data_IF_279873156500
#
_entry.id   IF_279873156500
#
_cell.length_a   1.000
_cell.length_b   1.000
_cell.length_c   1.000
_cell.angle_alpha   90.00
_cell.angle_beta   90.00
_cell.angle_gamma   90.00
#
_symmetry.space_group_name_H-M   'P 1'
#
loop_
_entity.id
_entity.type
_entity.pdbx_description
1 polymer ?
#
# COMPACT_ATOMS: atom_id res chain seq x y z
N UNK A 1 -1.43 7.27 4.79
CA UNK A 1 -2.91 7.13 4.09
C UNK A 1 -3.92 7.82 4.61
N UNK A 2 -4.99 8.17 3.66
CA UNK A 2 -6.46 8.81 4.77
C UNK A 2 -7.27 8.60 3.94
N UNK A 3 -8.40 7.99 4.38
CA UNK A 3 -9.55 7.80 3.26
C UNK A 3 -10.53 8.78 3.66
N UNK A 4 -11.37 9.45 2.81
CA UNK A 4 -12.62 10.10 3.41
C UNK A 4 -13.86 9.37 3.16
N UNK A 5 -13.96 8.24 3.13
CA UNK A 5 -14.98 7.10 2.56
C UNK A 5 -14.37 5.72 2.81
N UNK A 6 -15.70 5.06 3.43
CA UNK A 6 -14.98 3.71 3.19
C UNK A 6 -14.82 3.32 1.95
N UNK A 7 -13.38 2.15 1.71
CA UNK A 7 -13.19 1.84 1.02
C UNK A 7 -12.57 0.58 0.84
N UNK A 8 -12.60 0.08 -0.58
CA UNK A 8 -11.91 -1.33 -0.43
C UNK A 8 -10.45 -1.29 -0.90
N UNK A 9 -9.86 -1.73 -0.32
CA UNK A 9 -8.14 -2.02 -0.63
C UNK A 9 -7.94 -2.97 -0.78
N UNK A 10 -7.29 -3.43 -1.92
CA UNK A 10 -6.79 -5.04 -2.04
C UNK A 10 -7.87 -5.90 -2.04
N UNK A 11 -9.19 -5.75 -2.08
CA UNK A 11 -10.38 -6.89 -2.01
C UNK A 11 -10.49 -6.53 -0.77
N UNK A 12 -10.13 -5.86 0.32
CA UNK A 12 -11.10 -5.90 1.62
C UNK A 12 -11.35 -4.69 2.41
N UNK A 13 -12.53 -4.51 2.86
CA UNK A 13 -13.45 -3.65 3.28
C UNK A 13 -12.09 -2.76 4.03
N UNK A 14 -12.01 -1.30 4.15
CA UNK A 14 -11.67 -0.75 5.18
C UNK A 14 -12.32 0.88 5.11
N UNK A 15 -12.68 1.05 7.04
CA UNK A 15 -13.52 2.42 7.15
C UNK A 15 -12.49 3.31 6.59
N UNK A 16 -13.22 4.62 6.46
CA UNK A 16 -13.09 5.51 6.29
C UNK A 16 -12.30 6.05 7.48
N UNK A 17 -11.03 6.81 7.33
CA UNK A 17 -10.03 7.22 8.38
C UNK A 17 -8.65 7.56 7.90
N UNK A 18 -7.46 7.71 9.00
CA UNK A 18 -6.08 7.48 9.23
C UNK A 18 -5.20 6.20 9.48
N UNK A 19 -4.54 6.40 8.34
CA UNK A 19 -3.80 5.12 8.80
C UNK A 19 -2.33 4.96 8.49
N UNK A 20 -1.53 4.30 9.22
CA UNK A 20 0.26 4.35 8.90
C UNK A 20 0.08 3.02 7.50
N UNK A 21 0.21 3.33 6.42
CA UNK A 21 0.72 2.08 5.51
C UNK A 21 2.21 1.83 5.48
N UNK A 22 2.38 0.56 5.69
CA UNK A 22 3.86 -0.03 5.71
C UNK A 22 3.69 -1.21 4.62
N UNK A 23 5.10 -1.68 4.60
CA UNK A 23 5.22 -2.81 3.21
C UNK A 23 6.34 -3.64 3.79
N UNK A 24 5.95 -5.00 3.66
CA UNK A 24 7.09 -6.27 3.62
C UNK A 24 7.55 -6.43 2.45
N UNK A 25 8.30 -5.82 1.98
CA UNK A 25 8.66 -6.55 0.17
C UNK A 25 9.55 -7.60 0.42
N UNK A 26 8.90 -8.78 -0.16
CA UNK A 26 9.41 -10.28 -0.28
C UNK A 26 9.88 -10.52 -2.48
N UNK A 27 10.45 -11.23 -2.78
CA UNK A 27 11.18 -11.19 -4.25
C UNK A 27 9.62 -11.05 -5.23
N UNK A 28 8.92 -11.99 -4.90
CA UNK A 28 7.81 -12.39 -5.72
C UNK A 28 6.34 -11.51 -5.27
N UNK A 29 6.42 -11.30 -3.80
CA UNK A 29 4.88 -10.34 -3.43
C UNK A 29 5.72 -9.33 -2.55
N UNK A 30 4.61 -8.41 -1.85
CA UNK A 30 4.73 -7.59 -0.91
C UNK A 30 3.33 -7.40 -0.34
N UNK A 31 3.96 -7.85 1.13
CA UNK A 31 2.68 -7.67 1.84
C UNK A 31 2.61 -5.98 2.72
N UNK A 32 1.66 -5.09 2.26
CA UNK A 32 1.06 -4.25 1.96
C UNK A 32 0.34 -4.39 3.48
N UNK A 33 0.29 -3.26 4.66
CA UNK A 33 -0.61 -3.38 5.77
C UNK A 33 -1.26 -1.38 6.26
N UNK A 34 -2.32 -1.74 6.56
CA UNK A 34 -2.85 0.28 7.31
C UNK A 34 -3.12 -0.80 8.45
N UNK A 35 -2.44 0.23 9.36
CA UNK A 35 -2.05 -0.03 10.71
C UNK A 35 -2.73 1.63 11.10
N UNK A 36 -3.54 0.85 12.44
CA UNK A 36 -4.25 2.02 13.30
C UNK A 36 -3.44 3.09 13.91
N UNK A 37 -1.82 2.91 14.41
CA UNK A 37 -0.49 3.14 15.11
C UNK A 37 -0.05 4.34 14.83
N UNK A 38 -0.83 5.93 15.12
CA UNK A 38 -0.44 6.88 13.70
C UNK A 38 1.09 7.89 14.68
N UNK A 39 1.73 8.17 13.80
CA UNK A 39 2.73 8.98 14.22
C UNK A 39 4.23 7.91 13.93
N UNK A 40 4.03 6.96 13.93
CA UNK A 40 5.36 6.03 13.46
C UNK A 40 5.72 6.60 12.35
N UNK A 41 7.05 5.91 12.13
CA UNK A 41 7.61 6.18 11.01
C UNK A 41 8.98 5.64 11.03
N UNK A 42 9.68 5.14 9.55
CA UNK A 42 10.62 4.79 9.29
C UNK A 42 10.87 2.87 9.64
N UNK A 43 11.49 2.36 9.59
CA UNK A 43 11.14 1.01 9.27
C UNK A 43 11.80 0.34 10.64
N UNK A 44 10.66 0.32 11.50
CA UNK A 44 10.16 -0.19 12.31
C UNK A 44 9.20 -1.77 12.58
N UNK A 45 8.74 -2.50 13.15
CA UNK A 45 8.29 -3.70 13.06
C UNK A 45 6.97 -2.53 13.74
N UNK A 46 5.97 -2.94 13.17
CA UNK A 46 4.48 -2.13 13.72
C UNK A 46 3.84 -3.49 14.72
N UNK A 47 3.39 -3.04 15.71
CA UNK A 47 1.80 -3.70 16.19
C UNK A 47 1.40 -4.15 15.50
N UNK A 48 1.52 -5.42 15.35
CA UNK A 48 0.18 -6.56 13.86
C UNK A 48 -1.09 -6.50 14.86
N UNK A 49 -1.02 -6.42 16.40
CA UNK A 49 -2.64 -6.13 16.49
C UNK A 49 -3.61 -5.35 16.65
N UNK A 50 -2.64 -3.95 15.88
CA UNK A 50 -3.22 -2.81 15.60
C UNK A 50 -3.48 -2.74 13.90
N UNK A 51 -3.55 -4.15 13.18
CA UNK A 51 -3.53 -3.97 12.08
C UNK A 51 -5.15 -3.77 11.22
N UNK A 52 -5.38 -3.09 10.63
CA UNK A 52 -6.69 -3.05 9.87
C UNK A 52 -6.90 -4.21 9.16
N UNK A 53 -5.93 -4.14 8.00
CA UNK A 53 -5.95 -5.11 6.96
C UNK A 53 -4.32 -5.41 6.57
N UNK A 54 -4.17 -6.40 5.90
CA UNK A 54 -2.71 -6.82 5.45
C UNK A 54 -3.38 -7.50 3.92
N UNK A 55 -2.71 -6.98 2.95
CA UNK A 55 -2.94 -7.51 1.61
C UNK A 55 -1.39 -7.90 0.83
N UNK A 56 -1.80 -8.75 0.24
CA UNK A 56 -0.35 -9.63 -0.52
C UNK A 56 -1.02 -9.40 -2.03
N UNK A 57 0.50 -8.47 -2.67
CA UNK A 57 0.51 -7.95 -3.75
C UNK A 57 1.49 -8.42 -4.62
N UNK A 58 1.54 -9.01 -5.13
CA UNK A 58 2.49 -9.78 -6.74
C UNK A 58 3.32 -8.44 -6.75
N UNK A 59 4.84 -8.50 -7.11
CA UNK A 59 5.66 -8.00 -7.89
C UNK A 59 5.38 -7.80 -9.05
N UNK A 60 6.00 -6.94 -9.73
CA UNK A 60 5.37 -6.29 -11.09
C UNK A 60 6.51 -5.77 -11.76
N UNK A 61 7.39 -6.37 -12.98
CA UNK A 61 7.65 -5.02 -13.72
C UNK A 61 8.08 -3.77 -13.65
N UNK A 62 8.42 -3.01 -13.29
CA UNK A 62 8.66 -1.22 -13.62
C UNK A 62 8.50 -1.01 -15.17
N UNK A 63 7.73 -0.36 -15.74
CA UNK A 63 7.80 0.24 -16.71
C UNK A 63 9.59 0.86 -16.97
N UNK A 64 9.80 1.92 -16.14
CA UNK A 64 11.41 1.88 -16.41
C UNK A 64 12.51 1.98 -15.08
N UNK A 65 13.28 2.59 -14.51
CA UNK A 65 14.40 2.15 -13.42
C UNK A 65 13.77 3.41 -12.60
N UNK A 66 13.21 3.49 -11.34
CA UNK A 66 13.00 4.11 -10.41
C UNK A 66 13.92 4.10 -9.37
N UNK A 67 14.64 5.36 -9.50
CA UNK A 67 15.96 4.99 -8.29
C UNK A 67 15.51 5.73 -7.02
N UNK A 68 14.42 6.24 -6.91
CA UNK A 68 13.67 6.50 -5.69
C UNK A 68 12.43 5.85 -5.12
N UNK A 69 11.86 5.70 -3.82
CA UNK A 69 11.09 5.01 -3.55
C UNK A 69 9.68 5.73 -4.13
N UNK A 70 9.03 5.81 -5.19
CA UNK A 70 8.00 6.13 -5.85
C UNK A 70 6.62 5.93 -5.25
N UNK A 71 5.37 6.26 -4.98
CA UNK A 71 4.42 6.28 -4.45
C UNK A 71 3.38 6.81 -5.28
N UNK A 72 2.45 6.87 -5.90
CA UNK A 72 1.47 7.39 -6.76
C UNK A 72 -0.22 6.58 -6.81
N UNK A 73 -1.23 7.55 -6.72
CA UNK A 73 -2.33 6.67 -7.65
C UNK A 73 -2.45 7.45 -8.63
N UNK A 74 -3.18 5.86 -9.35
CA UNK A 74 -3.26 6.41 -10.89
C UNK A 74 -4.58 5.43 -11.28
N UNK A 75 -5.30 6.24 -12.18
CA UNK A 75 -6.40 5.69 -12.88
C UNK A 75 -7.37 6.73 -12.25
N UNK A 76 -8.92 6.94 -12.77
CA UNK A 76 -10.06 7.23 -12.18
C UNK A 76 -10.29 6.48 -10.88
N UNK A 77 -11.21 7.15 -10.29
CA UNK A 77 -11.88 7.16 -9.15
C UNK A 77 -12.53 5.71 -9.37
N UNK A 78 -13.07 4.90 -10.12
CA UNK A 78 -13.93 3.77 -10.53
C UNK A 78 -12.84 2.74 -10.49
N UNK A 79 -11.33 2.85 -10.45
CA UNK A 79 -10.64 1.75 -11.05
C UNK A 79 -9.23 2.46 -10.36
N UNK A 80 -8.91 3.29 -9.33
CA UNK A 80 -7.96 4.36 -8.78
C UNK A 80 -6.98 2.78 -8.21
N UNK A 81 -5.66 2.88 -8.35
CA UNK A 81 -4.71 1.81 -7.70
C UNK A 81 -3.77 2.88 -6.85
N UNK A 82 -3.06 2.50 -5.78
CA UNK A 82 -1.54 3.17 -5.50
C UNK A 82 -0.84 1.93 -5.87
N UNK A 83 0.12 2.69 -6.65
CA UNK A 83 1.13 1.95 -7.71
C UNK A 83 2.35 2.31 -6.44
N UNK A 84 3.09 1.69 -5.82
CA UNK A 84 4.51 1.63 -5.33
C UNK A 84 5.72 0.80 -6.50
N UNK A 85 7.01 2.29 -6.52
CA UNK A 85 8.01 1.76 -7.52
C UNK A 85 8.85 2.00 -6.77
N UNK A 86 10.37 0.76 -7.07
CA UNK A 86 11.56 0.98 -6.68
C UNK A 86 12.46 -0.04 -7.61
N UNK A 87 13.58 0.87 -8.25
CA UNK A 87 14.27 0.38 -8.94
C UNK A 87 13.57 -0.33 -10.41
N UNK A 88 13.56 -1.48 -10.81
CA UNK A 88 12.63 -2.22 -11.54
C UNK A 88 11.50 -2.74 -11.26
N UNK A 89 11.05 -2.77 -9.97
CA UNK A 89 9.81 -3.46 -9.45
C UNK A 89 8.85 -2.22 -9.56
N UNK A 90 7.82 -2.87 -9.29
CA UNK A 90 6.34 -2.37 -9.08
C UNK A 90 5.47 -3.03 -8.62
N UNK A 91 5.06 -2.94 -7.27
CA UNK A 91 2.98 -3.22 -6.73
C UNK A 91 1.98 -2.48 -7.03
N UNK A 92 0.96 -3.04 -6.81
CA UNK A 92 -0.28 -2.14 -7.44
C UNK A 92 -1.38 -2.63 -6.65
N UNK A 93 -2.12 -1.96 -5.69
CA UNK A 93 -3.04 -1.79 -5.17
C UNK A 93 -4.43 -1.27 -5.85
N UNK A 94 -5.20 -1.97 -5.52
CA UNK A 94 -6.37 -1.77 -6.10
C UNK A 94 -7.03 -0.82 -4.95
N UNK A 95 -7.83 0.18 -5.01
CA UNK A 95 -8.79 1.05 -4.02
C UNK A 95 -9.65 1.74 -4.93
N UNK A 96 -10.92 0.91 -3.83
CA UNK A 96 -12.48 1.22 -4.77
C UNK A 96 -13.44 1.95 -3.75
#
# INVERSE_FOLDING_TARGET
ISFSRDVVFGGAPVAAGQYVLYAVPEADQWTLGLNTELGRWGAREVDHALDVVQVSVPVQAADSLYEQLTMRFAGPDSALTLDIAWDQVMVSVPIQ
#
